data_IF_357522169050
#
_entry.id   IF_357522169050
#
_cell.length_a   1.000
_cell.length_b   1.000
_cell.length_c   1.000
_cell.angle_alpha   90.00
_cell.angle_beta   90.00
_cell.angle_gamma   90.00
#
_symmetry.space_group_name_H-M   'P 1'
#
loop_
_entity.id
_entity.type
_entity.pdbx_description
1 polymer ?
#
# COMPACT_ATOMS: atom_id res chain seq x y z
N UNK A 1 42.63 11.40 -24.30
CA UNK A 1 41.61 12.01 -23.57
C UNK A 1 41.14 11.59 -22.34
N UNK A 2 40.88 12.40 -21.44
CA UNK A 2 40.42 12.11 -20.12
C UNK A 2 39.33 12.31 -20.26
N UNK A 3 37.61 11.14 -20.38
CA UNK A 3 36.55 11.44 -20.15
C UNK A 3 36.37 12.87 -18.58
N UNK A 4 35.82 13.67 -18.54
CA UNK A 4 35.64 14.05 -17.69
C UNK A 4 34.03 13.84 -17.21
N UNK A 5 34.03 12.91 -15.73
CA UNK A 5 33.40 12.36 -15.04
C UNK A 5 32.43 13.50 -14.08
N UNK A 6 31.84 14.61 -14.72
CA UNK A 6 31.20 15.48 -13.74
C UNK A 6 29.73 15.10 -13.83
N UNK A 7 29.31 14.03 -14.00
CA UNK A 7 27.81 13.87 -13.94
C UNK A 7 27.95 12.29 -13.53
N UNK A 8 27.22 12.50 -12.45
CA UNK A 8 26.90 11.04 -11.44
C UNK A 8 25.53 10.78 -12.30
N UNK A 9 25.10 9.70 -12.68
CA UNK A 9 24.04 9.16 -13.41
C UNK A 9 22.97 8.53 -12.32
N UNK A 10 22.02 9.06 -12.46
CA UNK A 10 20.69 9.11 -11.26
C UNK A 10 20.90 9.74 -9.62
N UNK A 11 21.79 10.90 -9.75
CA UNK A 11 22.27 11.76 -8.72
C UNK A 11 20.49 12.53 -9.09
N UNK A 12 20.45 12.56 -7.93
CA UNK A 12 18.80 13.68 -7.78
C UNK A 12 18.17 13.81 -6.45
N UNK A 13 17.27 14.02 -6.23
CA UNK A 13 16.77 14.55 -5.01
C UNK A 13 15.34 13.53 -4.38
N UNK A 14 15.77 13.03 -2.73
CA UNK A 14 15.47 12.22 -2.51
C UNK A 14 14.64 12.59 -1.56
N UNK A 15 13.59 11.90 -0.33
CA UNK A 15 13.42 12.09 0.72
C UNK A 15 14.21 11.23 1.88
N UNK A 16 14.60 11.75 2.87
CA UNK A 16 15.40 11.40 4.30
C UNK A 16 14.39 11.01 5.05
N UNK A 17 14.39 10.15 5.17
CA UNK A 17 13.08 9.69 6.30
C UNK A 17 13.71 10.00 7.67
N UNK A 18 15.38 9.56 8.02
CA UNK A 18 16.03 10.23 9.26
C UNK A 18 16.30 11.57 9.74
N UNK A 19 16.29 12.53 8.44
CA UNK A 19 16.29 14.27 8.38
C UNK A 19 14.89 14.54 8.18
N UNK A 20 13.82 13.64 7.80
CA UNK A 20 12.52 14.03 7.44
C UNK A 20 12.41 15.36 6.10
N UNK A 21 13.22 15.30 5.54
CA UNK A 21 13.61 16.06 3.99
C UNK A 21 13.92 15.52 2.82
N UNK A 22 13.89 16.33 2.34
CA UNK A 22 14.46 15.90 0.26
C UNK A 22 16.03 15.87 0.42
N UNK A 23 17.11 15.25 0.23
CA UNK A 23 18.77 15.39 0.19
C UNK A 23 18.68 14.95 -1.39
N UNK A 24 20.03 15.58 -2.17
CA UNK A 24 20.28 14.85 -3.05
C UNK A 24 21.34 13.82 -2.85
N UNK A 25 21.04 12.64 -3.10
CA UNK A 25 21.67 11.40 -3.45
C UNK A 25 21.45 10.69 -4.08
N UNK A 26 21.60 9.24 -4.18
CA UNK A 26 21.56 8.05 -4.99
C UNK A 26 20.27 7.42 -4.49
N UNK A 27 19.47 6.74 -5.31
CA UNK A 27 18.29 5.79 -4.50
C UNK A 27 18.63 4.31 -5.59
N UNK A 28 18.12 3.17 -4.54
CA UNK A 28 17.78 2.26 -5.17
C UNK A 28 16.49 1.40 -4.53
N UNK A 29 15.63 1.19 -5.78
CA UNK A 29 14.54 0.07 -5.28
C UNK A 29 15.05 -1.20 -5.19
N UNK A 30 14.71 -1.83 -3.68
CA UNK A 30 15.04 -3.21 -3.22
C UNK A 30 13.62 -3.95 -3.21
N UNK A 31 13.78 -4.80 -3.51
CA UNK A 31 13.03 -5.99 -3.21
C UNK A 31 13.10 -7.20 -2.74
N UNK A 32 12.72 -7.75 -1.71
CA UNK A 32 13.11 -8.51 -0.51
C UNK A 32 12.21 -9.44 -0.22
N UNK A 33 12.67 -11.17 -0.38
CA UNK A 33 11.98 -11.92 -0.42
C UNK A 33 11.54 -12.07 1.71
N UNK A 34 10.50 -11.72 2.12
CA UNK A 34 10.68 -12.02 3.77
C UNK A 34 10.65 -13.16 3.93
N UNK A 35 11.17 -14.33 5.06
CA UNK A 35 10.56 -15.73 5.67
C UNK A 35 10.39 -15.10 7.20
N UNK A 36 9.02 -15.99 7.22
CA UNK A 36 8.60 -15.23 8.86
C UNK A 36 8.98 -16.56 9.64
N UNK A 37 9.26 -17.29 9.04
CA UNK A 37 9.59 -18.86 10.28
C UNK A 37 11.09 -17.97 10.22
N UNK A 38 11.85 -17.35 9.52
CA UNK A 38 13.07 -17.18 10.10
C UNK A 38 13.26 -15.65 10.02
N UNK A 39 12.26 -14.64 10.42
CA UNK A 39 11.69 -13.48 10.76
C UNK A 39 13.33 -12.62 9.90
N UNK A 40 13.41 -12.76 8.59
CA UNK A 40 14.31 -12.32 7.82
C UNK A 40 13.87 -12.07 6.48
N UNK A 41 14.56 -10.89 5.78
CA UNK A 41 14.15 -10.87 4.82
C UNK A 41 15.68 -10.35 3.81
N UNK A 42 15.48 -11.53 2.39
CA UNK A 42 16.67 -11.30 1.86
C UNK A 42 16.54 -10.79 0.87
N UNK A 43 17.53 -10.07 0.33
CA UNK A 43 17.56 -9.55 -1.02
C UNK A 43 17.27 -10.27 -2.11
N UNK A 44 16.83 -9.77 -3.10
CA UNK A 44 15.89 -10.16 -3.49
C UNK A 44 16.43 -9.71 -5.48
N UNK A 45 16.29 -8.36 -5.65
CA UNK A 45 16.50 -7.82 -7.11
C UNK A 45 16.46 -6.04 -6.33
N UNK A 46 17.42 -5.51 -6.60
CA UNK A 46 17.99 -4.22 -6.87
C UNK A 46 18.37 -3.19 -7.76
N UNK A 47 17.72 -1.88 -8.24
CA UNK A 47 18.06 -1.37 -8.86
C UNK A 47 18.31 0.26 -8.75
N UNK A 48 19.40 0.54 -9.37
CA UNK A 48 19.66 2.10 -9.43
C UNK A 48 17.81 2.79 -9.74
N UNK A 49 17.55 4.43 -9.04
CA UNK A 49 16.70 4.77 -9.54
C UNK A 49 17.14 5.69 -10.26
N UNK A 50 16.42 5.29 -12.09
CA UNK A 50 17.26 6.52 -12.89
C UNK A 50 15.26 7.13 -13.37
N UNK A 51 15.50 8.47 -13.10
CA UNK A 51 14.29 9.17 -13.46
C UNK A 51 14.27 9.27 -15.30
N UNK A 52 13.39 9.05 -15.78
CA UNK A 52 12.38 8.11 -17.06
C UNK A 52 11.81 9.62 -17.49
N UNK A 53 12.14 10.16 -18.38
CA UNK A 53 11.33 11.76 -19.07
C UNK A 53 9.84 11.36 -18.69
N UNK A 54 9.44 10.47 -19.27
CA UNK A 54 7.63 9.81 -19.26
C UNK A 54 6.84 9.26 -17.98
N UNK A 55 7.43 9.13 -16.99
CA UNK A 55 7.34 8.27 -16.11
C UNK A 55 7.80 8.90 -14.43
N UNK A 56 6.86 8.66 -13.39
CA UNK A 56 7.08 8.97 -12.25
C UNK A 56 7.74 7.79 -11.55
N UNK A 57 8.54 7.99 -11.02
CA UNK A 57 9.21 7.12 -9.99
C UNK A 57 8.58 5.87 -9.17
N UNK A 58 7.05 6.21 -9.02
CA UNK A 58 6.39 5.38 -8.71
C UNK A 58 6.04 4.41 -9.62
N UNK A 59 5.85 4.46 -11.10
CA UNK A 59 5.77 3.50 -12.24
C UNK A 59 6.68 2.75 -12.68
N UNK A 60 8.24 3.51 -12.13
CA UNK A 60 9.23 2.78 -12.55
C UNK A 60 9.53 1.72 -11.56
N UNK A 61 9.57 1.79 -10.30
CA UNK A 61 9.24 0.93 -8.80
C UNK A 61 8.08 0.17 -9.39
N UNK A 62 7.04 -0.02 -10.10
CA UNK A 62 5.71 -0.77 -10.27
C UNK A 62 6.22 -1.70 -11.35
N UNK A 63 7.08 -1.22 -12.33
CA UNK A 63 7.52 -1.67 -13.51
C UNK A 63 8.64 -3.22 -13.11
N UNK A 64 9.46 -2.38 -12.16
CA UNK A 64 10.79 -3.62 -11.32
C UNK A 64 9.41 -5.20 -10.80
N UNK A 65 8.41 -4.49 -9.75
CA UNK A 65 7.32 -5.33 -9.30
C UNK A 65 6.97 -6.63 -10.32
N UNK A 66 6.37 -5.65 -11.44
CA UNK A 66 5.39 -6.44 -12.28
C UNK A 66 6.41 -7.27 -13.39
N UNK A 67 7.59 -6.92 -13.31
CA UNK A 67 8.92 -7.75 -14.25
C UNK A 67 9.46 -9.00 -13.14
N UNK A 68 9.43 -9.06 -12.61
CA UNK A 68 9.37 -10.10 -11.29
C UNK A 68 8.33 -10.89 -11.03
N UNK A 69 7.05 -10.77 -11.29
CA UNK A 69 6.08 -11.08 -10.55
C UNK A 69 5.91 -12.71 -10.91
N UNK A 70 6.28 -13.01 -12.35
CA UNK A 70 6.00 -14.23 -12.40
C UNK A 70 6.51 -15.06 -11.83
N UNK A 71 7.81 -14.64 -11.76
CA UNK A 71 9.30 -15.39 -10.92
C UNK A 71 8.47 -15.82 -9.50
N UNK A 72 8.15 -14.64 -8.77
CA UNK A 72 7.57 -14.72 -7.49
C UNK A 72 6.24 -15.54 -7.50
N UNK A 73 5.29 -15.78 -8.45
CA UNK A 73 4.23 -16.17 -7.86
C UNK A 73 4.73 -17.96 -8.04
N UNK A 74 5.82 -18.19 -9.22
CA UNK A 74 5.90 -19.81 -9.38
C UNK A 74 6.36 -19.97 -7.90
N UNK A 75 7.24 -18.83 -7.47
CA UNK A 75 7.79 -19.56 -6.10
C UNK A 75 6.91 -19.41 -4.62
N UNK A 76 5.72 -19.30 -5.11
CA UNK A 76 4.67 -19.31 -4.14
C UNK A 76 4.29 -18.01 -3.55
N UNK A 77 5.20 -16.91 -3.84
CA UNK A 77 5.18 -15.69 -3.12
C UNK A 77 3.82 -14.87 -4.02
N UNK A 78 2.81 -14.45 -3.33
CA UNK A 78 1.51 -13.80 -3.77
C UNK A 78 1.53 -12.43 -2.83
N UNK A 79 2.14 -12.36 -2.21
CA UNK A 79 1.77 -10.87 -1.14
C UNK A 79 2.97 -10.51 -1.34
N UNK A 80 2.86 -8.88 -1.72
CA UNK A 80 3.72 -7.53 -1.47
C UNK A 80 3.51 -6.57 -0.23
N UNK A 81 4.56 -6.74 0.19
CA UNK A 81 4.01 -5.32 1.41
C UNK A 81 5.32 -4.17 0.91
N UNK A 82 4.16 -3.36 0.88
CA UNK A 82 4.91 -2.15 1.07
C UNK A 82 4.37 -0.76 1.66
N UNK A 83 5.28 0.19 2.10
CA UNK A 83 4.95 1.54 3.20
C UNK A 83 3.58 2.30 2.11
N UNK A 84 3.89 3.55 3.27
CA UNK A 84 2.09 4.40 2.49
C UNK A 84 2.71 5.11 1.48
N UNK A 85 4.14 5.13 1.37
CA UNK A 85 4.27 6.07 -0.10
C UNK A 85 3.97 5.17 -1.41
N UNK A 86 3.99 4.18 -1.30
CA UNK A 86 3.93 3.36 -2.48
C UNK A 86 2.18 3.28 -2.92
N UNK A 87 1.39 3.52 -1.60
CA UNK A 87 0.21 3.42 -1.62
C UNK A 87 -0.72 4.69 -2.36
N UNK A 88 -0.37 4.43 -3.86
CA UNK A 88 -0.68 4.91 -4.89
C UNK A 88 -1.33 4.22 -5.78
N UNK A 89 -3.01 4.40 -6.66
CA UNK A 89 -3.35 3.59 -7.80
C UNK A 89 -2.11 3.43 -9.15
N UNK A 90 -1.26 4.08 -9.04
CA UNK A 90 -0.30 3.89 -10.41
C UNK A 90 0.54 2.88 -9.85
N UNK A 91 0.51 2.45 -8.57
CA UNK A 91 1.72 1.15 -7.96
C UNK A 91 0.62 0.56 -8.24
N UNK A 92 -0.43 0.27 -6.92
CA UNK A 92 -1.66 -0.67 -6.87
C UNK A 92 -1.96 -1.40 -8.53
N UNK A 93 -2.29 -0.71 -9.09
CA UNK A 93 -2.74 -1.17 -10.18
C UNK A 93 -2.38 -1.83 -11.03
N UNK A 94 -0.82 -1.80 -11.53
CA UNK A 94 -0.30 -2.48 -11.97
C UNK A 94 0.13 -3.93 -11.90
N UNK A 95 0.69 -3.38 -10.18
CA UNK A 95 0.81 -4.97 -8.87
C UNK A 95 -0.09 -6.24 -8.97
N UNK A 96 -1.46 -5.25 -8.84
CA UNK A 96 -2.66 -6.67 -8.93
C UNK A 96 -2.95 -6.94 -10.41
N UNK A 97 -2.94 -6.46 -11.47
CA UNK A 97 -3.02 -6.94 -12.79
C UNK A 97 -1.78 -8.12 -13.07
N UNK A 98 -0.47 -7.56 -12.35
CA UNK A 98 0.38 -9.21 -12.61
C UNK A 98 0.23 -10.08 -11.03
N UNK A 99 -1.12 -10.01 -10.86
CA UNK A 99 -1.56 -10.82 -10.05
C UNK A 99 -1.01 -11.25 -8.79
N UNK A 100 0.13 -9.95 -8.01
CA UNK A 100 0.56 -10.06 -6.65
C UNK A 100 -0.65 -9.05 -5.85
N UNK A 101 -0.82 -9.62 -4.51
CA UNK A 101 -1.82 -9.07 -3.67
C UNK A 101 -0.79 -7.66 -2.85
N UNK A 102 -1.45 -6.53 -2.32
CA UNK A 102 -0.42 -5.70 -2.20
C UNK A 102 -0.99 -5.76 -0.69
N UNK A 103 -0.71 -5.74 0.49
CA UNK A 103 -0.54 -5.05 1.91
C UNK A 103 0.19 -4.03 1.87
N UNK A 104 -0.60 -2.89 2.15
CA UNK A 104 0.15 -1.67 3.38
C UNK A 104 -0.38 -0.55 4.09
N UNK A 105 0.17 0.37 4.13
CA UNK A 105 -0.78 1.65 5.34
C UNK A 105 -1.12 2.33 4.55
N UNK A 106 -2.32 3.02 4.82
CA UNK A 106 -3.44 3.81 5.08
C UNK A 106 -3.01 5.43 5.70
N UNK A 107 -3.32 6.20 5.23
CA UNK A 107 -3.58 7.53 6.51
C UNK A 107 -5.12 7.35 6.99
N UNK A 108 -4.64 7.52 8.45
CA UNK A 108 -5.91 7.79 9.26
C UNK A 108 -7.13 8.41 8.93
N UNK A 109 -6.60 9.14 7.69
CA UNK A 109 -8.31 9.67 7.20
C UNK A 109 -8.32 9.71 6.07
N UNK A 110 -8.37 8.19 5.57
CA UNK A 110 -8.23 7.81 4.20
C UNK A 110 -9.76 8.15 3.65
N UNK A 111 -9.89 8.41 2.55
CA UNK A 111 -11.46 8.87 2.22
C UNK A 111 -12.06 7.16 0.96
N UNK A 112 -12.77 6.71 2.03
CA UNK A 112 -13.21 5.69 1.39
C UNK A 112 -14.60 5.45 1.61
N UNK A 113 -15.53 4.63 0.75
CA UNK A 113 -16.63 4.14 0.69
C UNK A 113 -17.34 3.24 1.02
N UNK A 114 -18.19 2.97 2.13
CA UNK A 114 -19.07 1.89 1.77
C UNK A 114 -19.49 1.24 0.91
N UNK A 115 -19.30 -0.13 0.53
CA UNK A 115 -20.13 -1.27 -0.71
C UNK A 115 -21.60 -0.90 -0.04
N UNK A 116 -22.78 -1.05 -1.44
CA UNK A 116 -23.69 -1.42 -1.14
C UNK A 116 -24.06 -2.32 -0.88
N UNK A 117 -24.37 -3.25 0.14
CA UNK A 117 -24.91 -4.61 0.07
C UNK A 117 -26.40 -5.37 0.27
N UNK A 118 -27.12 -3.89 -0.15
CA UNK A 118 -28.90 -4.17 0.46
C UNK A 118 -29.24 -4.74 -1.60
N UNK A 119 -30.77 -5.15 -1.35
CA UNK A 119 -31.39 -5.37 -2.50
C UNK A 119 -31.40 -4.08 -4.00
N UNK A 120 -30.83 -4.87 -4.69
CA UNK A 120 -31.52 -3.83 -5.91
C UNK A 120 -32.72 -3.64 -6.22
N UNK A 121 -33.49 -2.17 -6.07
CA UNK A 121 -35.03 -1.50 -6.61
C UNK A 121 -35.39 -2.40 -7.91
N UNK A 122 -34.56 -2.94 -8.67
CA UNK A 122 -34.86 -3.39 -9.90
C UNK A 122 -34.92 -2.19 -11.60
N UNK A 123 -34.85 -1.09 -10.86
CA UNK A 123 -34.88 0.53 -11.66
C UNK A 123 -33.48 0.58 -11.96
N UNK A 124 -33.00 1.10 -12.63
CA UNK A 124 -31.70 2.20 -13.05
C UNK A 124 -30.95 1.59 -13.38
N UNK A 125 -29.42 2.28 -12.76
CA UNK A 125 -28.09 1.10 -12.35
C UNK A 125 -28.15 1.13 -10.77
N UNK A 126 -28.03 -0.69 -10.54
CA UNK A 126 -27.53 -0.70 -9.48
C UNK A 126 -26.63 -0.05 -8.35
N UNK A 127 -27.11 0.45 -7.02
CA UNK A 127 -26.19 1.72 -6.58
C UNK A 127 -25.12 0.35 -5.95
N UNK A 128 -24.09 1.65 -6.14
CA UNK A 128 -22.63 0.62 -5.56
C UNK A 128 -22.10 0.70 -4.18
N UNK A 129 -22.39 1.96 -3.92
CA UNK A 129 -21.91 2.59 -2.47
C UNK A 129 -22.73 3.02 -1.68
N UNK A 130 -22.55 3.29 -0.26
CA UNK A 130 -23.52 3.52 0.89
C UNK A 130 -22.93 4.35 1.53
N UNK A 131 -22.50 5.65 0.99
CA UNK A 131 -21.79 6.42 1.16
C UNK A 131 -20.41 6.58 2.00
N UNK A 132 -19.96 7.51 2.85
CA UNK A 132 -18.39 7.53 3.52
C UNK A 132 -18.15 6.90 4.45
N UNK A 133 -16.98 5.81 4.51
CA UNK A 133 -16.72 5.79 5.87
C UNK A 133 -16.35 6.46 6.98
N UNK A 134 -16.96 6.87 8.15
CA UNK A 134 -17.15 7.39 9.47
C UNK A 134 -16.28 6.55 10.52
N UNK A 135 -14.82 6.57 10.78
CA UNK A 135 -14.07 5.21 11.40
C UNK A 135 -14.59 5.13 12.65
N UNK A 136 -14.99 6.61 13.11
CA UNK A 136 -15.40 6.98 14.55
C UNK A 136 -16.84 6.59 14.58
N UNK A 137 -17.83 7.24 13.88
CA UNK A 137 -18.90 7.02 14.00
C UNK A 137 -19.89 5.90 13.95
N UNK A 138 -18.96 5.16 12.65
CA UNK A 138 -19.36 3.79 12.04
C UNK A 138 -18.64 2.45 12.27
N UNK A 139 -18.23 2.79 13.64
CA UNK A 139 -17.23 1.63 14.06
C UNK A 139 -18.25 0.21 14.11
N UNK A 140 -19.52 0.06 14.48
CA UNK A 140 -20.41 -0.81 14.63
C UNK A 140 -20.36 -1.49 13.26
N UNK A 141 -20.12 -0.60 11.70
CA UNK A 141 -20.04 -1.08 10.66
C UNK A 141 -18.91 -2.18 10.44
N UNK A 142 -17.84 -2.40 11.17
CA UNK A 142 -16.52 -3.02 11.03
C UNK A 142 -16.77 -3.98 11.62
N UNK A 143 -16.13 -5.91 11.46
CA UNK A 143 -16.10 -6.62 11.82
C UNK A 143 -15.26 -6.50 13.05
N UNK A 144 -15.15 -6.82 14.23
CA UNK A 144 -14.13 -7.15 15.47
C UNK A 144 -13.62 -8.35 15.19
N UNK A 145 -12.44 -8.21 14.83
CA UNK A 145 -11.45 -9.54 14.47
C UNK A 145 -10.72 -10.28 15.65
N UNK A 146 -10.32 -9.05 16.82
CA UNK A 146 -9.84 -9.74 17.77
C UNK A 146 -9.03 -8.68 18.69
N UNK A 147 -8.33 -8.99 19.41
CA UNK A 147 -7.04 -8.01 20.57
C UNK A 147 -5.66 -8.04 20.56
N UNK A 148 -5.00 -7.42 20.34
CA UNK A 148 -3.80 -7.86 20.06
C UNK A 148 -3.20 -7.54 21.63
N UNK A 149 -3.33 -6.79 22.10
CA UNK A 149 -2.81 -6.67 23.88
C UNK A 149 -4.17 -5.46 24.48
N UNK A 150 -4.23 -5.39 25.68
CA UNK A 150 -4.32 -4.64 26.22
C UNK A 150 -4.83 -3.13 26.00
N UNK A 151 -6.39 -2.71 25.28
CA UNK A 151 -6.25 -1.53 24.75
C UNK A 151 -6.01 -1.37 22.86
N UNK A 152 -5.91 -2.29 22.56
CA UNK A 152 -5.71 -2.51 20.93
C UNK A 152 -6.24 -3.16 20.71
N UNK A 153 -7.75 -2.92 19.90
CA UNK A 153 -8.43 -3.68 19.25
C UNK A 153 -8.33 -4.13 17.47
N UNK A 154 -8.35 -4.74 16.76
CA UNK A 154 -8.68 -4.94 15.45
C UNK A 154 -9.91 -5.09 14.80
N UNK A 155 -10.30 -4.40 13.90
CA UNK A 155 -11.35 -4.21 13.23
C UNK A 155 -11.15 -4.37 11.72
N UNK A 156 -11.86 -5.27 10.77
CA UNK A 156 -12.01 -5.18 9.73
C UNK A 156 -13.05 -5.22 8.78
N UNK A 157 -13.19 -4.11 7.54
CA UNK A 157 -14.20 -5.00 6.60
C UNK A 157 -13.61 -4.15 5.00
N UNK A 158 -14.13 -4.91 4.08
CA UNK A 158 -13.88 -4.54 2.83
C UNK A 158 -14.79 -3.49 2.26
N UNK A 159 -13.63 -2.39 1.61
CA UNK A 159 -14.25 -1.12 1.26
C UNK A 159 -14.12 -0.68 0.45
N UNK A 160 -14.25 0.68 -0.17
CA UNK A 160 -13.92 1.10 -1.59
C UNK A 160 -13.19 2.15 -1.54
N UNK A 161 -11.85 1.87 -1.75
CA UNK A 161 -10.82 3.39 -1.88
C UNK A 161 -11.36 4.24 -3.36
N UNK A 162 -11.64 5.78 -3.18
CA UNK A 162 -12.09 6.21 -4.36
C UNK A 162 -10.48 6.79 -4.92
N UNK A 163 -9.33 6.64 -4.22
CA UNK A 163 -8.10 6.95 -4.94
C UNK A 163 -7.53 5.87 -5.25
N UNK A 164 -7.85 4.45 -5.07
CA UNK A 164 -7.00 3.33 -5.48
C UNK A 164 -7.96 2.74 -6.94
N UNK A 165 -9.34 3.47 -6.65
CA UNK A 165 -9.95 3.28 -7.30
C UNK A 165 -10.66 1.69 -7.76
N UNK A 166 -10.66 1.08 -6.48
CA UNK A 166 -11.14 -0.59 -6.18
C UNK A 166 -11.66 -1.03 -4.98
N UNK A 167 -12.30 -1.78 -4.57
CA UNK A 167 -12.18 -2.74 -3.42
C UNK A 167 -10.87 -3.16 -2.67
N UNK A 168 -11.21 -2.97 -1.59
CA UNK A 168 -9.89 -2.98 -0.49
C UNK A 168 -10.34 -3.76 0.59
N UNK A 169 -9.92 -4.94 1.47
CA UNK A 169 -10.11 -5.53 2.47
C UNK A 169 -9.15 -4.29 3.82
N UNK A 170 -9.70 -3.73 4.23
CA UNK A 170 -9.49 -2.75 5.28
C UNK A 170 -8.99 -3.43 6.88
N UNK A 171 -7.93 -3.48 7.19
CA UNK A 171 -7.70 -3.25 8.79
C UNK A 171 -7.51 -2.15 9.82
N UNK A 172 -7.89 -2.05 10.76
CA UNK A 172 -7.95 -0.87 11.62
C UNK A 172 -7.85 -1.32 13.05
N UNK A 173 -6.25 -1.04 13.47
CA UNK A 173 -5.96 -1.14 15.03
C UNK A 173 -6.25 0.21 15.70
N UNK A 174 -7.28 -0.05 16.65
CA UNK A 174 -7.60 1.05 17.54
C UNK A 174 -6.61 0.75 18.66
N UNK A 175 -6.56 1.84 18.84
CA UNK A 175 -5.58 1.99 20.24
C UNK A 175 -6.44 2.75 21.04
N UNK A 176 -6.57 2.18 22.13
CA UNK A 176 -7.90 2.86 23.41
C UNK A 176 -7.01 3.24 24.77
N UNK A 177 -6.93 4.69 25.05
CA UNK A 177 -6.05 4.95 26.49
C UNK A 177 -6.96 5.88 26.91
N UNK A 178 -6.25 6.09 28.62
CA UNK A 178 -7.37 6.77 28.76
C UNK A 178 -7.31 8.37 28.53
N UNK A 179 -6.79 9.22 27.90
CA UNK A 179 -6.75 10.35 27.61
C UNK A 179 -6.93 10.40 26.06
N UNK A 180 -6.77 9.28 24.98
CA UNK A 180 -7.25 9.32 23.65
C UNK A 180 -7.17 8.21 22.60
N UNK A 181 -8.25 8.09 21.78
CA UNK A 181 -8.27 7.45 20.95
C UNK A 181 -7.17 7.15 19.19
N UNK A 182 -6.22 6.79 19.34
CA UNK A 182 -5.33 6.21 18.38
C UNK A 182 -5.87 5.26 17.12
N UNK A 183 -5.62 5.38 15.82
CA UNK A 183 -5.65 4.56 15.05
C UNK A 183 -4.71 4.47 13.66
N UNK A 184 -4.31 3.18 13.30
CA UNK A 184 -3.68 2.67 12.43
C UNK A 184 -4.33 2.16 10.81
N UNK A 185 -4.23 2.70 9.82
CA UNK A 185 -5.12 1.91 9.21
C UNK A 185 -4.45 1.01 7.81
N UNK A 186 -4.29 -0.30 7.95
CA UNK A 186 -3.60 -1.16 6.94
C UNK A 186 -4.69 -1.45 5.86
N UNK A 187 -4.07 -1.98 5.01
CA UNK A 187 -5.30 -2.16 3.55
C UNK A 187 -4.33 -3.79 3.33
N UNK A 188 -5.40 -4.69 2.52
CA UNK A 188 -5.13 -5.46 1.13
C UNK A 188 -5.66 -5.34 0.39
N UNK A 189 -5.18 -5.23 -0.75
CA UNK A 189 -6.07 -5.66 -1.80
C UNK A 189 -6.53 -7.27 -2.26
N UNK A 190 -6.20 -8.18 -1.34
CA UNK A 190 -7.00 -9.39 -1.30
C UNK A 190 -8.18 -9.18 -0.50
N UNK A 191 -9.19 -9.12 -1.59
CA UNK A 191 -10.72 -9.04 -1.00
C UNK A 191 -11.53 -9.86 -1.11
#
# INVERSE_FOLDING_TARGET
MPALLTKTEGLGWFYNGSVSQAQQGLEASLLALVDLKLNTAFAYDVRQTIDQENKTRIEVYAEQVVELAPQLLEQGIQYLVADAYYSKEKFITPVVKAKLKLVGKLRADADLLWLYEGEYSGVGRPKKYDGKVYFEKELHRFEQVGCLQEGLDIYSKTVYSKKFKRAIKVVMLRQTSDKQVSRVLLYSTDT
#
